data_IF_672578147679
#
_entry.id   IF_672578147679
#
_cell.length_a   1.000
_cell.length_b   1.000
_cell.length_c   1.000
_cell.angle_alpha   90.00
_cell.angle_beta   90.00
_cell.angle_gamma   90.00
#
_symmetry.space_group_name_H-M   'P 1'
#
loop_
_entity.id
_entity.type
_entity.pdbx_description
1 polymer ?
#
# COMPACT_ATOMS: atom_id res chain seq x y z
N UNK A 1 -17.22 -35.79 30.21
CA UNK A 1 -16.10 -34.81 29.72
C UNK A 1 -16.61 -33.85 28.74
N UNK A 2 -17.55 -33.55 28.96
CA UNK A 2 -17.80 -32.77 27.79
C UNK A 2 -18.74 -31.05 27.68
N UNK A 3 -18.36 -30.31 29.04
CA UNK A 3 -18.83 -29.26 29.38
C UNK A 3 -17.40 -28.19 28.92
N UNK A 4 -16.09 -28.76 29.25
CA UNK A 4 -15.10 -27.83 29.19
C UNK A 4 -14.71 -27.63 27.59
N UNK A 5 -15.25 -28.70 26.58
CA UNK A 5 -14.57 -27.94 25.40
C UNK A 5 -16.18 -26.79 24.60
N UNK A 6 -17.16 -27.08 25.26
CA UNK A 6 -17.87 -26.28 24.62
C UNK A 6 -17.69 -24.92 24.96
N UNK A 7 -16.97 -24.27 26.40
CA UNK A 7 -16.96 -23.40 26.98
C UNK A 7 -15.76 -22.16 26.51
N UNK A 8 -14.60 -22.93 26.04
CA UNK A 8 -13.46 -23.03 24.87
C UNK A 8 -13.97 -22.13 23.50
N UNK A 9 -14.70 -23.05 23.09
CA UNK A 9 -15.57 -22.68 21.49
C UNK A 9 -15.87 -21.49 21.92
N UNK A 10 -17.13 -20.88 22.41
CA UNK A 10 -17.92 -19.64 22.69
C UNK A 10 -16.77 -18.69 23.03
N UNK A 11 -15.42 -19.09 24.09
CA UNK A 11 -14.87 -17.88 23.76
C UNK A 11 -13.79 -17.50 23.20
N UNK A 12 -13.81 -18.55 21.97
CA UNK A 12 -13.04 -18.49 20.99
C UNK A 12 -13.82 -17.69 19.98
N UNK A 13 -15.29 -17.39 19.62
CA UNK A 13 -16.09 -17.40 18.63
C UNK A 13 -16.01 -15.60 19.23
N UNK A 14 -16.09 -15.19 20.43
CA UNK A 14 -16.44 -13.80 21.11
C UNK A 14 -15.05 -12.76 20.88
N UNK A 15 -14.13 -13.65 20.82
CA UNK A 15 -12.67 -12.75 19.88
C UNK A 15 -13.01 -12.37 18.49
N UNK A 16 -13.81 -13.11 17.84
CA UNK A 16 -13.61 -12.81 16.36
C UNK A 16 -15.06 -12.42 15.79
N UNK A 17 -15.73 -11.63 16.53
CA UNK A 17 -16.89 -10.67 16.56
C UNK A 17 -16.82 -9.82 17.30
N UNK A 18 -15.55 -8.77 17.51
CA UNK A 18 -15.15 -7.48 17.82
C UNK A 18 -15.02 -6.85 16.42
N UNK A 19 -15.30 -6.08 15.39
CA UNK A 19 -14.97 -5.02 14.99
C UNK A 19 -14.32 -3.55 15.44
N UNK A 20 -13.36 -3.63 14.85
CA UNK A 20 -11.93 -2.76 15.06
C UNK A 20 -13.11 -1.21 14.63
N UNK A 21 -13.46 -0.53 15.14
CA UNK A 21 -14.91 0.24 14.67
C UNK A 21 -14.26 1.40 15.76
N UNK A 22 -12.84 1.89 15.18
CA UNK A 22 -12.43 3.19 16.08
C UNK A 22 -11.87 3.75 14.71
N UNK A 23 -12.11 5.01 14.37
CA UNK A 23 -13.11 6.07 14.34
C UNK A 23 -13.70 6.84 13.16
N UNK A 24 -14.96 7.13 12.95
CA UNK A 24 -15.90 8.16 12.15
C UNK A 24 -16.44 8.96 12.82
N UNK A 25 -15.80 10.27 12.69
CA UNK A 25 -16.45 11.77 13.44
C UNK A 25 -16.22 12.57 12.37
N UNK A 26 -17.48 12.97 11.51
CA UNK A 26 -17.50 14.27 11.05
C UNK A 26 -18.89 14.69 11.49
N UNK A 27 -19.25 15.99 11.87
CA UNK A 27 -20.37 16.92 12.35
C UNK A 27 -20.25 17.43 13.15
N UNK A 28 -20.05 19.03 13.08
CA UNK A 28 -21.15 19.76 12.55
C UNK A 28 -22.10 20.24 13.96
N UNK A 29 -21.97 21.21 14.37
CA UNK A 29 -22.98 22.28 15.22
C UNK A 29 -22.60 22.34 16.58
N UNK A 30 -22.33 23.34 17.00
CA UNK A 30 -23.35 24.24 17.78
C UNK A 30 -23.01 24.63 19.09
N UNK A 31 -22.51 26.33 19.09
CA UNK A 31 -23.29 27.29 19.91
C UNK A 31 -23.81 27.40 21.06
N UNK A 32 -23.47 27.77 22.09
CA UNK A 32 -23.63 28.25 23.26
C UNK A 32 -22.82 29.41 24.41
N UNK A 33 -23.56 30.19 24.00
CA UNK A 33 -23.02 31.79 24.84
C UNK A 33 -23.32 31.81 26.63
N UNK A 34 -23.07 32.68 27.04
CA UNK A 34 -23.20 33.00 28.40
C UNK A 34 -22.27 32.92 29.02
N UNK A 35 -21.52 33.15 30.64
CA UNK A 35 -21.43 35.08 30.71
C UNK A 35 -20.54 35.54 31.20
N UNK A 36 -19.85 36.85 31.26
CA UNK A 36 -20.30 37.74 32.20
C UNK A 36 -19.59 38.06 33.23
N UNK A 37 -19.27 39.49 33.00
CA UNK A 37 -18.50 40.13 34.52
C UNK A 37 -17.38 40.03 35.00
N UNK A 38 -16.55 40.74 34.95
CA UNK A 38 -16.29 42.40 35.55
C UNK A 38 -14.83 42.46 35.88
N UNK A 39 -14.67 43.84 35.83
CA UNK A 39 -13.78 44.60 36.13
C UNK A 39 -12.04 44.70 35.35
N UNK A 40 -11.80 46.02 35.11
CA UNK A 40 -12.34 47.47 36.02
C UNK A 40 -11.24 48.23 35.08
N UNK A 41 -11.82 49.40 35.49
CA UNK A 41 -10.91 50.90 34.30
C UNK A 41 -10.03 51.19 34.77
N UNK A 42 -9.21 51.78 33.80
CA UNK A 42 -8.19 53.14 33.77
C UNK A 42 -7.78 52.91 32.09
N UNK A 43 -7.51 54.15 30.98
CA UNK A 43 -7.31 55.44 31.39
C UNK A 43 -6.57 56.09 30.32
N UNK A 44 -6.84 56.85 29.88
CA UNK A 44 -5.68 57.13 28.21
C UNK A 44 -6.37 58.00 27.20
N UNK A 45 -6.34 58.65 26.55
CA UNK A 45 -6.77 60.03 25.83
C UNK A 45 -5.82 60.11 24.92
N UNK A 46 -6.54 60.32 23.47
CA UNK A 46 -6.01 60.84 22.08
C UNK A 46 -5.44 60.52 20.94
N UNK A 47 -6.18 60.65 20.06
CA UNK A 47 -5.49 60.16 18.34
C UNK A 47 -6.39 59.53 17.74
N UNK A 48 -7.17 60.13 16.50
CA UNK A 48 -6.62 60.82 15.41
C UNK A 48 -6.62 59.64 14.49
N UNK A 49 -6.96 59.66 13.47
CA UNK A 49 -6.80 59.58 12.47
C UNK A 49 -7.29 58.02 11.58
N UNK A 50 -8.06 57.99 10.58
CA UNK A 50 -7.31 56.84 9.30
C UNK A 50 -8.75 55.33 9.00
N UNK A 51 -9.31 56.09 8.46
CA UNK A 51 -10.30 55.10 7.48
C UNK A 51 -9.17 53.95 6.93
N UNK A 52 -9.66 52.56 7.68
CA UNK A 52 -9.18 50.89 7.47
C UNK A 52 -10.48 50.15 7.60
N UNK A 53 -10.64 50.08 5.93
CA UNK A 53 -11.50 49.25 5.47
C UNK A 53 -11.44 47.65 5.79
N UNK A 54 -11.60 47.12 6.95
CA UNK A 54 -10.94 46.23 7.36
C UNK A 54 -11.77 45.11 6.31
N UNK A 55 -11.13 44.29 5.03
CA UNK A 55 -11.76 43.71 3.92
C UNK A 55 -10.73 42.56 4.41
N UNK A 56 -12.06 41.69 5.53
CA UNK A 56 -12.48 40.83 5.63
C UNK A 56 -12.49 40.04 4.49
N UNK A 57 -11.25 39.41 4.05
CA UNK A 57 -10.82 38.54 2.89
C UNK A 57 -11.01 37.34 3.79
N UNK A 58 -12.48 36.20 3.48
CA UNK A 58 -13.13 35.38 3.93
C UNK A 58 -11.75 34.07 3.96
N UNK A 59 -10.50 33.97 4.51
CA UNK A 59 -9.61 32.90 4.30
C UNK A 59 -10.55 31.49 4.24
N UNK A 60 -10.99 31.29 3.25
CA UNK A 60 -11.39 29.45 2.99
C UNK A 60 -11.27 29.06 4.00
N UNK A 61 -11.37 28.21 4.91
CA UNK A 61 -11.20 28.12 6.14
C UNK A 61 -10.61 25.97 5.70
N UNK A 62 -9.59 26.09 4.93
CA UNK A 62 -9.01 24.65 4.37
C UNK A 62 -8.62 24.52 5.65
N UNK A 63 -8.74 22.84 5.54
CA UNK A 63 -8.15 21.66 6.93
C UNK A 63 -6.11 22.46 6.66
N UNK A 64 -6.01 22.95 7.99
CA UNK A 64 -4.39 23.19 8.33
C UNK A 64 -3.26 22.13 7.59
N UNK A 65 -2.75 22.46 6.92
CA UNK A 65 -1.81 21.54 6.08
C UNK A 65 -0.22 21.63 7.46
N UNK A 66 -0.28 20.64 7.96
CA UNK A 66 1.21 20.46 8.41
C UNK A 66 2.04 19.44 7.91
N UNK A 67 3.12 19.49 9.00
CA UNK A 67 4.52 18.64 8.03
C UNK A 67 3.88 17.18 7.86
N UNK A 68 2.81 16.99 8.21
CA UNK A 68 2.25 15.19 8.57
C UNK A 68 1.46 14.76 7.52
N UNK A 69 0.27 16.10 7.10
CA UNK A 69 -0.57 15.84 6.16
C UNK A 69 -0.13 15.25 5.12
N UNK A 70 -0.72 14.08 4.85
CA UNK A 70 -0.61 13.62 3.35
C UNK A 70 -0.82 14.26 2.33
N UNK A 71 -0.51 13.88 1.16
CA UNK A 71 -0.09 14.04 -0.22
C UNK A 71 -1.33 13.45 -0.89
N UNK A 72 -2.23 14.44 -1.24
CA UNK A 72 -3.17 13.76 -2.20
C UNK A 72 -2.69 13.37 -3.44
N UNK A 73 -3.21 12.36 -3.72
CA UNK A 73 -2.73 11.96 -5.35
C UNK A 73 -3.59 12.44 -6.47
N UNK A 74 -3.51 13.25 -7.48
CA UNK A 74 -3.66 13.26 -8.49
C UNK A 74 -3.38 12.82 -9.79
N UNK A 75 -2.28 12.15 -9.56
CA UNK A 75 -1.48 11.08 -10.67
C UNK A 75 -0.97 10.15 -10.37
N UNK A 76 -0.37 9.01 -11.05
CA UNK A 76 0.48 7.80 -10.44
C UNK A 76 1.82 8.61 -10.20
N UNK A 77 2.02 9.69 -10.86
CA UNK A 77 3.33 10.12 -10.10
C UNK A 77 3.23 11.31 -9.18
N UNK A 78 2.11 11.49 -8.38
CA UNK A 78 2.10 12.22 -7.69
C UNK A 78 3.00 12.08 -6.19
N UNK A 79 3.94 13.14 -5.86
CA UNK A 79 4.80 12.35 -4.62
C UNK A 79 4.32 11.56 -3.32
N UNK A 80 4.95 11.77 -2.42
CA UNK A 80 4.98 11.03 -0.89
C UNK A 80 5.00 11.55 0.08
N UNK A 81 4.61 11.76 1.05
CA UNK A 81 5.93 11.47 2.10
C UNK A 81 6.23 10.16 3.07
N UNK A 82 6.88 10.19 3.61
CA UNK A 82 7.69 8.77 4.38
C UNK A 82 6.32 8.15 5.09
N UNK A 83 5.56 8.93 6.09
CA UNK A 83 4.44 8.45 6.56
C UNK A 83 3.52 7.80 5.54
N UNK A 84 3.12 8.23 4.26
CA UNK A 84 2.41 7.47 3.32
C UNK A 84 2.97 6.05 2.70
N UNK A 85 4.34 5.76 2.91
CA UNK A 85 4.85 4.50 2.80
C UNK A 85 4.81 3.34 3.49
N UNK A 86 5.21 2.46 2.85
CA UNK A 86 4.97 1.26 3.51
C UNK A 86 6.43 0.43 3.35
N UNK A 87 7.56 -0.40 4.24
CA UNK A 87 8.51 -0.97 3.79
C UNK A 87 7.77 -2.49 3.55
N UNK A 88 8.19 -3.02 2.69
CA UNK A 88 7.86 -4.90 2.43
C UNK A 88 9.26 -5.59 3.03
N UNK A 89 8.57 -6.78 3.54
CA UNK A 89 9.49 -7.37 4.38
C UNK A 89 10.40 -8.68 3.22
N UNK A 90 11.65 -9.05 3.58
CA UNK A 90 12.08 -10.23 2.43
C UNK A 90 11.50 -11.29 3.47
N UNK A 91 11.25 -11.37 4.34
CA UNK A 91 10.37 -12.89 4.87
C UNK A 91 9.19 -13.38 4.25
N UNK A 92 8.01 -12.29 3.24
CA UNK A 92 7.86 -12.83 2.82
C UNK A 92 7.69 -12.83 1.57
N UNK A 93 8.82 -13.29 1.11
CA UNK A 93 9.32 -13.66 -0.08
C UNK A 93 8.33 -14.84 -1.11
N UNK A 94 8.10 -15.83 -0.05
CA UNK A 94 6.91 -16.65 -0.77
C UNK A 94 5.22 -16.66 0.02
N UNK A 95 4.61 -16.83 -0.58
CA UNK A 95 2.88 -17.59 -0.12
C UNK A 95 2.40 -19.03 -0.24
N UNK A 96 1.91 -19.18 1.43
CA UNK A 96 1.32 -20.61 1.03
C UNK A 96 0.02 -20.47 0.32
N UNK A 97 -0.31 -19.37 0.24
CA UNK A 97 -1.77 -19.22 -0.76
C UNK A 97 -1.53 -18.43 -1.53
N UNK A 98 -2.05 -19.00 -3.26
CA UNK A 98 -1.95 -17.84 -3.86
C UNK A 98 -3.83 -18.23 -4.85
N UNK A 99 -4.01 -16.96 -5.74
CA UNK A 99 -5.55 -17.57 -6.52
C UNK A 99 -5.30 -18.20 -7.62
N UNK A 100 -6.32 -18.68 -8.01
CA UNK A 100 -5.95 -19.67 -9.12
C UNK A 100 -6.19 -18.29 -11.02
N UNK A 101 -6.44 -17.23 -10.24
CA UNK A 101 -6.47 -15.80 -11.39
C UNK A 101 -6.73 -14.91 -10.27
N UNK A 102 -5.82 -13.92 -10.19
CA UNK A 102 -6.24 -12.87 -9.73
C UNK A 102 -5.41 -11.24 -10.10
N UNK A 103 -6.56 -10.17 -10.39
CA UNK A 103 -6.02 -9.30 -10.87
C UNK A 103 -6.49 -8.68 -9.65
N UNK A 104 -5.71 -7.26 -9.27
CA UNK A 104 -6.02 -6.15 -8.70
C UNK A 104 -5.33 -5.20 -9.30
N UNK A 105 -6.61 -4.18 -9.55
CA UNK A 105 -6.20 -2.78 -10.53
C UNK A 105 -6.22 -1.66 -9.11
N UNK A 106 -5.57 -0.73 -9.01
CA UNK A 106 -5.01 0.32 -7.65
C UNK A 106 -5.79 1.63 -8.11
N UNK A 107 -6.43 2.10 -7.06
CA UNK A 107 -6.94 3.70 -7.63
C UNK A 107 -5.53 4.42 -7.36
N UNK A 108 -5.35 5.77 -7.36
CA UNK A 108 -4.51 6.49 -6.72
C UNK A 108 -4.74 6.73 -5.70
N UNK A 109 -6.06 6.60 -4.91
CA UNK A 109 -6.33 6.73 -3.32
C UNK A 109 -6.27 5.77 -2.48
N UNK A 110 -6.11 4.44 -3.09
CA UNK A 110 -5.73 3.59 -2.38
C UNK A 110 -4.27 2.30 -2.95
N UNK A 111 -4.03 2.86 -4.11
CA UNK A 111 -2.24 2.41 -4.07
C UNK A 111 -1.60 1.85 -3.33
N UNK A 112 -1.19 0.97 -2.97
CA UNK A 112 0.08 0.91 -1.92
C UNK A 112 1.29 1.83 -2.38
N UNK A 113 2.05 2.21 -1.38
CA UNK A 113 3.40 2.82 -1.81
C UNK A 113 4.63 2.25 -0.96
N UNK A 114 5.64 1.89 -1.63
CA UNK A 114 6.78 1.26 -0.99
C UNK A 114 7.76 2.40 -0.73
N UNK A 115 8.83 2.43 0.30
CA UNK A 115 9.34 2.79 0.40
C UNK A 115 10.68 1.32 0.67
N UNK A 116 12.10 1.36 0.21
CA UNK A 116 13.38 0.66 0.64
C UNK A 116 13.13 -0.48 0.00
N UNK A 117 11.92 -1.14 -0.45
CA UNK A 117 11.67 -2.59 -1.14
C UNK A 117 10.46 -3.37 -0.70
N UNK A 118 9.93 -4.46 -1.83
CA UNK A 118 8.87 -4.89 -1.60
C UNK A 118 9.13 -6.00 -1.87
N UNK A 119 9.09 -7.58 -1.36
CA UNK A 119 9.00 -8.73 -2.18
C UNK A 119 7.69 -9.32 -2.86
N UNK A 120 8.53 -9.86 -4.37
CA UNK A 120 7.77 -10.34 -5.73
C UNK A 120 7.51 -11.71 -5.61
N UNK A 121 6.85 -13.03 -5.59
CA UNK A 121 7.31 -14.01 -5.32
C UNK A 121 8.74 -14.70 -5.55
N UNK A 122 9.20 -14.97 -4.37
CA UNK A 122 11.10 -15.46 -4.32
C UNK A 122 11.67 -14.91 -4.78
N UNK A 123 11.61 -13.22 -5.46
CA UNK A 123 12.36 -12.24 -5.73
C UNK A 123 11.45 -10.52 -4.45
N UNK A 124 13.11 -9.98 -4.37
CA UNK A 124 12.94 -8.85 -3.58
C UNK A 124 13.10 -8.12 -4.56
N UNK A 125 12.14 -6.80 -4.67
CA UNK A 125 12.29 -5.44 -5.72
C UNK A 125 12.90 -4.32 -4.52
N UNK A 126 13.79 -3.98 -4.34
CA UNK A 126 14.89 -2.87 -3.74
C UNK A 126 14.63 -1.39 -4.63
N UNK A 127 13.98 -0.54 -3.35
CA UNK A 127 13.55 0.47 -4.05
C UNK A 127 14.82 1.69 -3.60
N UNK A 128 15.06 2.88 -4.50
CA UNK A 128 16.36 3.70 -3.89
C UNK A 128 16.08 4.77 -3.08
N UNK A 129 17.11 4.66 -2.18
CA UNK A 129 16.69 5.40 -0.58
C UNK A 129 15.78 6.80 -0.90
N UNK A 130 16.06 7.30 -1.69
CA UNK A 130 15.34 8.77 -1.74
C UNK A 130 13.69 8.60 -2.62
N UNK A 131 13.29 7.88 -2.97
CA UNK A 131 12.51 6.93 -4.10
C UNK A 131 11.15 6.53 -3.01
N UNK A 132 10.55 6.10 -3.65
CA UNK A 132 9.21 5.67 -3.25
C UNK A 132 8.59 4.91 -4.70
N UNK A 133 7.79 3.79 -5.05
CA UNK A 133 7.14 2.99 -5.78
C UNK A 133 5.55 2.99 -5.38
N UNK A 134 4.65 3.52 -6.06
CA UNK A 134 2.96 3.65 -6.13
C UNK A 134 2.60 2.58 -7.01
N UNK A 135 1.95 1.14 -6.34
CA UNK A 135 1.26 0.06 -7.68
C UNK A 135 0.31 0.29 -8.30
N UNK A 136 0.21 0.31 -9.88
CA UNK A 136 -0.97 0.25 -10.06
C UNK A 136 -1.55 -0.98 -10.52
N UNK A 137 -0.92 -2.04 -10.24
CA UNK A 137 -1.86 -3.16 -10.18
C UNK A 137 -0.90 -4.59 -9.49
N UNK A 138 -1.05 -5.90 -9.44
CA UNK A 138 -0.76 -6.68 -8.92
C UNK A 138 -1.22 -8.14 -9.49
N UNK A 139 -0.95 -8.98 -10.00
CA UNK A 139 -1.72 -9.87 -10.84
C UNK A 139 -1.12 -11.01 -10.20
N UNK A 140 -1.68 -12.12 -9.70
CA UNK A 140 -1.10 -13.89 -9.86
C UNK A 140 -2.19 -14.47 -10.55
N UNK A 141 -1.28 -15.68 -11.02
CA UNK A 141 -1.17 -17.00 -11.49
C UNK A 141 -1.15 -18.39 -11.39
N UNK A 142 -1.90 -19.12 -11.21
CA UNK A 142 -1.54 -20.21 -11.06
C UNK A 142 -1.82 -21.14 -12.40
N UNK A 143 -0.62 -21.39 -13.15
CA UNK A 143 -0.23 -22.55 -14.32
C UNK A 143 -0.10 -23.80 -14.50
N UNK A 144 -0.43 -24.71 -15.37
CA UNK A 144 -0.10 -26.02 -15.80
C UNK A 144 1.16 -25.59 -16.46
N UNK A 145 1.76 -27.16 -16.65
CA UNK A 145 3.42 -27.22 -17.38
C UNK A 145 3.03 -26.37 -18.65
N UNK A 146 1.98 -26.13 -19.40
CA UNK A 146 2.11 -25.32 -20.78
C UNK A 146 2.36 -24.20 -20.26
N UNK A 147 1.73 -23.12 -18.90
CA UNK A 147 1.66 -21.85 -19.10
C UNK A 147 0.03 -21.78 -18.86
N UNK A 148 -0.71 -22.79 -19.01
CA UNK A 148 -1.80 -22.52 -19.35
C UNK A 148 -2.73 -22.21 -17.78
N UNK A 149 -3.85 -21.21 -17.34
CA UNK A 149 -4.47 -21.47 -16.13
C UNK A 149 -5.44 -22.52 -15.90
N UNK A 150 -4.27 -23.46 -15.11
CA UNK A 150 -4.72 -24.12 -14.27
C UNK A 150 -6.07 -24.80 -13.90
N UNK A 151 -6.06 -23.31 -13.24
CA UNK A 151 -8.07 -23.73 -12.43
C UNK A 151 -8.91 -22.68 -13.07
N UNK A 152 -8.59 -22.18 -14.10
CA UNK A 152 -9.36 -21.36 -15.09
C UNK A 152 -9.25 -19.83 -14.57
N UNK A 153 -10.26 -18.92 -14.96
CA UNK A 153 -9.55 -17.60 -14.35
C UNK A 153 -10.47 -17.67 -12.77
N UNK A 154 -10.18 -18.25 -11.96
CA UNK A 154 -11.13 -18.27 -10.49
C UNK A 154 -10.30 -17.69 -9.68
N UNK A 155 -10.90 -16.10 -9.10
CA UNK A 155 -10.29 -15.70 -8.33
C UNK A 155 -10.12 -16.49 -6.81
N UNK A 156 -10.57 -17.71 -6.80
CA UNK A 156 -10.43 -18.76 -5.66
C UNK A 156 -9.44 -18.52 -4.85
N UNK A 157 -8.68 -18.25 -3.31
CA UNK A 157 -7.48 -18.66 -3.12
C UNK A 157 -7.20 -19.87 -2.95
N UNK A 158 -6.01 -20.76 -3.19
CA UNK A 158 -5.78 -21.92 -3.07
C UNK A 158 -4.54 -22.56 -2.04
N UNK A 159 -4.51 -23.01 -0.97
CA UNK A 159 -2.97 -23.54 -0.36
C UNK A 159 -2.19 -23.96 -1.25
N UNK A 160 -1.05 -23.69 -1.36
CA UNK A 160 0.05 -24.48 -2.11
C UNK A 160 0.13 -25.45 -0.88
N UNK A 161 0.97 -26.73 -1.51
CA UNK A 161 1.35 -27.68 -0.93
C UNK A 161 2.45 -27.47 0.09
N UNK A 162 2.43 -28.26 1.32
CA UNK A 162 4.02 -28.20 2.01
C UNK A 162 5.09 -28.19 1.83
N UNK A 163 6.12 -27.65 1.62
CA UNK A 163 7.42 -28.33 1.57
C UNK A 163 7.47 -28.70 -0.04
N UNK A 164 6.87 -27.88 -1.23
CA UNK A 164 7.11 -27.53 -2.60
C UNK A 164 8.14 -26.94 -3.13
N UNK A 165 8.56 -26.02 -1.86
CA UNK A 165 10.42 -25.53 -2.13
C UNK A 165 11.22 -26.39 -2.36
N UNK A 166 11.88 -27.77 -1.82
CA UNK A 166 12.73 -28.42 -2.29
C UNK A 166 12.17 -28.86 -3.48
N UNK A 167 10.98 -28.53 -4.36
CA UNK A 167 10.65 -29.16 -5.44
C UNK A 167 10.82 -27.97 -6.87
N UNK A 168 11.06 -26.74 -6.67
CA UNK A 168 11.03 -25.68 -7.54
C UNK A 168 12.48 -26.28 -8.25
N UNK A 169 11.93 -26.21 -9.58
CA UNK A 169 13.11 -26.20 -10.53
C UNK A 169 13.70 -24.97 -11.39
N UNK A 170 12.88 -23.93 -11.40
CA UNK A 170 13.23 -22.80 -12.12
C UNK A 170 12.29 -21.45 -11.31
N UNK A 171 13.33 -20.80 -11.08
CA UNK A 171 12.58 -18.97 -10.89
C UNK A 171 13.20 -18.09 -11.41
N UNK A 172 12.68 -17.37 -12.45
CA UNK A 172 13.27 -16.27 -12.96
C UNK A 172 12.37 -15.16 -12.70
N UNK A 173 12.49 -14.30 -12.33
CA UNK A 173 12.11 -12.50 -12.24
C UNK A 173 12.87 -11.49 -13.60
N UNK A 174 11.33 -10.95 -14.04
CA UNK A 174 11.95 -10.38 -15.45
C UNK A 174 11.48 -8.72 -14.63
N UNK A 175 12.55 -7.87 -14.47
CA UNK A 175 12.62 -6.30 -14.37
C UNK A 175 12.03 -5.53 -15.89
N UNK A 176 11.01 -4.63 -16.38
CA UNK A 176 10.88 -4.21 -17.72
C UNK A 176 10.40 -2.54 -17.11
N UNK A 177 10.91 -1.79 -18.01
CA UNK A 177 10.72 -0.20 -17.76
C UNK A 177 10.32 0.07 -18.71
N UNK A 178 8.76 0.72 -18.51
CA UNK A 178 7.89 1.35 -19.87
C UNK A 178 8.79 2.77 -20.45
N UNK A 179 9.78 3.12 -20.29
CA UNK A 179 9.93 4.43 -21.08
C UNK A 179 11.22 3.63 -21.55
N UNK A 180 11.97 2.41 -21.73
CA UNK A 180 12.64 1.80 -22.43
C UNK A 180 12.91 0.57 -23.30
N UNK A 181 11.45 -0.14 -22.65
CA UNK A 181 11.20 -1.58 -23.24
C UNK A 181 12.47 -2.48 -23.03
N UNK A 182 13.30 -1.94 -22.43
CA UNK A 182 14.36 -3.03 -21.76
C UNK A 182 13.88 -4.05 -21.02
N UNK A 183 14.19 -5.43 -21.23
CA UNK A 183 14.12 -6.33 -19.93
C UNK A 183 15.20 -6.93 -18.92
N UNK A 184 15.40 -6.92 -17.98
CA UNK A 184 16.11 -7.22 -17.33
C UNK A 184 16.02 -9.02 -16.52
N UNK A 185 16.93 -9.84 -16.88
CA UNK A 185 16.57 -11.47 -16.44
C UNK A 185 17.06 -11.42 -15.23
N UNK A 186 16.75 -12.23 -13.73
CA UNK A 186 17.30 -12.95 -12.64
C UNK A 186 16.75 -13.85 -12.59
N UNK A 187 18.23 -14.99 -12.19
CA UNK A 187 17.03 -16.57 -12.20
C UNK A 187 17.96 -16.89 -10.68
N UNK A 188 17.05 -17.45 -10.25
CA UNK A 188 16.91 -18.47 -8.52
C UNK A 188 16.11 -17.67 -7.77
N UNK A 189 16.44 -17.67 -6.00
CA UNK A 189 15.59 -17.33 -5.08
C UNK A 189 16.03 -16.65 -4.38
N UNK A 190 15.41 -15.65 -3.80
CA UNK A 190 15.91 -14.92 -3.08
C UNK A 190 16.81 -13.05 -3.74
N UNK A 191 16.73 -13.66 -4.75
CA UNK A 191 17.05 -12.41 -5.53
C UNK A 191 16.62 -10.73 -5.09
N UNK A 192 17.41 -9.80 -5.58
CA UNK A 192 17.80 -8.42 -5.27
C UNK A 192 17.70 -7.80 -6.87
N UNK A 193 16.27 -7.25 -7.29
CA UNK A 193 15.91 -6.98 -8.14
C UNK A 193 16.16 -5.40 -7.66
N UNK A 194 17.22 -4.62 -7.91
CA UNK A 194 17.07 -3.12 -7.79
C UNK A 194 16.55 -2.20 -8.77
N UNK A 195 16.03 -1.12 -8.59
CA UNK A 195 15.10 -0.10 -9.53
C UNK A 195 16.20 0.87 -9.75
N UNK A 196 16.28 1.27 -10.58
CA UNK A 196 17.24 2.33 -11.46
C UNK A 196 16.32 3.56 -10.81
N UNK A 197 16.81 4.58 -10.26
CA UNK A 197 15.99 6.21 -10.45
C UNK A 197 15.45 6.17 -11.53
N UNK A 198 14.62 5.89 -12.20
CA UNK A 198 13.43 6.27 -13.15
C UNK A 198 12.63 7.35 -13.78
N UNK A 199 13.01 8.56 -12.77
CA UNK A 199 12.34 9.22 -12.35
C UNK A 199 10.71 9.63 -12.71
N UNK A 200 9.84 9.29 -11.88
CA UNK A 200 8.52 9.53 -12.47
C UNK A 200 7.93 8.37 -13.52
N UNK A 201 8.65 7.44 -13.99
CA UNK A 201 8.69 6.57 -15.27
C UNK A 201 7.97 5.29 -14.43
N UNK A 202 7.33 4.73 -14.89
CA UNK A 202 6.52 3.26 -14.82
C UNK A 202 7.79 1.39 -15.27
N UNK A 203 7.53 0.78 -14.38
CA UNK A 203 7.95 -0.39 -14.26
C UNK A 203 6.76 -1.80 -14.37
N UNK A 204 7.43 -2.84 -14.51
CA UNK A 204 6.63 -4.23 -13.95
C UNK A 204 7.69 -5.08 -14.14
N UNK A 205 7.39 -5.57 -13.25
CA UNK A 205 8.33 -6.78 -12.04
C UNK A 205 7.14 -7.99 -12.49
N UNK A 206 7.71 -9.18 -13.10
CA UNK A 206 7.26 -10.99 -13.56
C UNK A 206 7.86 -11.63 -12.91
N UNK A 207 7.52 -12.77 -11.93
CA UNK A 207 8.22 -13.21 -11.46
C UNK A 207 6.84 -14.68 -11.73
N UNK A 208 8.22 -15.86 -12.20
CA UNK A 208 7.47 -17.30 -12.51
C UNK A 208 8.47 -18.30 -11.68
N UNK A 209 7.84 -19.28 -11.22
CA UNK A 209 8.19 -20.29 -10.30
C UNK A 209 7.79 -21.28 -11.11
N UNK A 210 8.19 -22.23 -11.29
CA UNK A 210 8.01 -23.58 -12.20
C UNK A 210 8.48 -24.67 -11.04
N UNK A 211 7.44 -25.95 -10.59
CA UNK A 211 7.74 -27.29 -10.03
C UNK A 211 8.02 -28.32 -10.71
N UNK A 212 8.62 -29.21 -10.35
CA UNK A 212 8.44 -30.65 -11.00
C UNK A 212 6.79 -31.65 -10.40
N UNK A 213 6.10 -30.63 -9.30
CA UNK A 213 5.58 -31.72 -8.80
C UNK A 213 4.28 -30.44 -9.30
N UNK A 214 2.86 -31.24 -9.00
CA UNK A 214 1.66 -30.62 -8.78
C UNK A 214 1.95 -29.54 -7.47
N UNK A 215 1.50 -28.58 -7.33
CA UNK A 215 1.82 -27.60 -5.88
C UNK A 215 0.08 -27.34 -5.68
N UNK A 216 -0.72 -27.66 -5.89
CA UNK A 216 -2.33 -27.37 -5.57
C UNK A 216 -2.93 -28.54 -5.66
N UNK A 217 -3.52 -29.19 -4.63
CA UNK A 217 -4.23 -30.23 -4.60
C UNK A 217 -5.57 -30.42 -5.40
N UNK A 218 -5.55 -32.20 -5.90
CA UNK A 218 -6.75 -31.67 -7.32
C UNK A 218 -6.70 -30.94 -8.09
N UNK A 219 -5.65 -31.02 -8.65
CA UNK A 219 -5.01 -29.52 -9.74
C UNK A 219 -4.02 -30.41 -10.98
N UNK A 220 -3.95 -29.78 -12.06
CA UNK A 220 -2.93 -29.68 -12.71
C UNK A 220 -1.47 -28.64 -12.67
N UNK A 221 -1.65 -27.60 -11.95
CA UNK A 221 -1.43 -26.29 -11.09
C UNK A 221 0.36 -27.06 -11.16
N UNK A 222 1.55 -26.75 -11.60
CA UNK A 222 2.96 -26.67 -11.62
C UNK A 222 3.48 -25.77 -12.03
N UNK A 223 3.07 -24.45 -11.49
CA UNK A 223 3.78 -23.02 -11.58
C UNK A 223 3.03 -21.90 -11.17
N UNK A 224 3.51 -20.99 -10.57
CA UNK A 224 3.25 -19.43 -9.84
C UNK A 224 3.48 -18.40 -10.08
N UNK A 225 2.97 -17.66 -11.11
CA UNK A 225 3.75 -16.38 -11.23
C UNK A 225 2.48 -15.18 -11.13
N UNK A 226 3.88 -14.57 -10.54
CA UNK A 226 3.34 -12.91 -10.13
C UNK A 226 3.77 -12.14 -10.80
N UNK A 227 2.96 -10.89 -10.82
CA UNK A 227 3.34 -9.58 -11.96
C UNK A 227 2.67 -8.40 -11.16
N UNK A 228 4.17 -7.25 -10.90
CA UNK A 228 3.83 -6.27 -10.03
C UNK A 228 3.72 -4.93 -11.34
N UNK A 229 3.12 -3.96 -11.28
CA UNK A 229 2.73 -3.01 -12.01
C UNK A 229 3.54 -1.40 -10.81
N UNK A 230 4.06 -0.90 -11.15
CA UNK A 230 4.18 0.12 -10.44
C UNK A 230 4.66 1.35 -10.72
N UNK A 231 4.86 2.27 -10.77
CA UNK A 231 5.51 4.06 -10.68
C UNK A 231 6.29 4.69 -9.96
N UNK A 232 7.37 4.92 -10.21
CA UNK A 232 8.31 5.45 -9.26
C UNK A 232 8.17 7.04 -8.91
N UNK A 233 7.97 7.59 -7.38
CA UNK A 233 7.88 8.49 -7.09
C UNK A 233 8.80 9.21 -6.48
N UNK A 234 8.83 10.78 -6.49
CA UNK A 234 9.17 11.58 -4.98
C UNK A 234 8.57 10.94 -4.02
N UNK A 235 9.85 11.28 -3.11
CA UNK A 235 9.68 10.96 -1.57
C UNK A 235 9.82 12.06 -1.13
N UNK A 236 9.11 12.61 0.39
CA UNK A 236 10.16 13.70 0.79
C UNK A 236 9.69 13.41 2.66
N UNK A 237 10.76 13.78 3.44
CA UNK A 237 10.04 13.10 4.80
C UNK A 237 9.34 13.62 5.18
N UNK A 238 8.97 15.04 4.67
CA UNK A 238 7.66 15.93 5.42
C UNK A 238 6.88 16.72 4.14
N UNK A 239 5.71 17.07 4.45
CA UNK A 239 5.04 17.60 3.25
C UNK A 239 5.13 18.77 3.21
N UNK A 240 5.77 19.49 1.84
CA UNK A 240 6.89 20.58 1.94
C UNK A 240 5.99 21.60 1.97
N UNK A 241 4.45 21.71 2.03
CA UNK A 241 3.29 22.45 2.06
C UNK A 241 2.69 22.60 3.58
N UNK A 242 3.43 22.02 4.05
CA UNK A 242 3.19 21.89 6.16
C UNK A 242 3.82 23.18 6.68
N UNK A 243 3.21 23.87 7.18
CA UNK A 243 3.81 25.26 7.97
C UNK A 243 4.41 24.70 8.90
N UNK A 244 5.77 25.20 9.26
CA UNK A 244 6.78 24.32 10.68
C UNK A 244 5.65 24.40 11.93
#
# INVERSE_FOLDING_TARGET
MQVHTALLFVLLLVFVLLPDDVSTRGGRGGGGRSGGRSGGSRGGSRGGGSRGRFRSTTRRSGPKITKFTPIKAKSARSPVIVRQTRIGSRSQLFTGVVAGYFLHRYLLSNAPVYRVGFPVYGSYVKVPTNRAVRLSSEEERLLDTNGDFCLGKSSQKRSLRRGIDGNLVELYTTLTYKARENTTEFHGVNNTVSLEDIKEKGFVVTTRARYNVIIVDDSRCTQVEKKVEGTMVQMYETNPNGAS
#
